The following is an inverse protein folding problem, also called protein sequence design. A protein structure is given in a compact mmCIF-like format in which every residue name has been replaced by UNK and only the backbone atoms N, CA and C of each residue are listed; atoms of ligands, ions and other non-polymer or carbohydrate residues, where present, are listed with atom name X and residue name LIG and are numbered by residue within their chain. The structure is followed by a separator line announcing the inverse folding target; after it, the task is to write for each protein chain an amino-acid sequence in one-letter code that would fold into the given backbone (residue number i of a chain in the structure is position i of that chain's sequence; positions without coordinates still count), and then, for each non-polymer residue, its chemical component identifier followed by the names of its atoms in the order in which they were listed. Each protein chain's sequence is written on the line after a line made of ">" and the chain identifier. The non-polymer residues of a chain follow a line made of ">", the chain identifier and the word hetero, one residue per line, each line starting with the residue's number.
data_IF_553504752157
#
_entry.id   IF_553504752157
#
_cell.length_a   1.000
_cell.length_b   1.000
_cell.length_c   1.000
_cell.angle_alpha   90.00
_cell.angle_beta   90.00
_cell.angle_gamma   90.00
#
_symmetry.space_group_name_H-M   'P 1'
#
loop_
_entity.id
_entity.type
_entity.pdbx_description
1 polymer ?
#
# COMPACT_ATOMS: atom_id res chain seq x y z
N UNK A 1 18.85 -9.95 -28.74
CA UNK A 1 19.24 -8.42 -27.78
C UNK A 1 18.37 -7.10 -28.64
N UNK A 2 18.80 -6.88 -29.85
CA UNK A 2 17.37 -5.75 -30.43
C UNK A 2 16.29 -6.58 -31.14
N UNK A 3 16.03 -7.74 -31.72
CA UNK A 3 15.00 -8.54 -31.87
C UNK A 3 14.10 -9.02 -30.87
N UNK A 4 14.60 -9.09 -29.35
CA UNK A 4 13.82 -9.69 -28.32
C UNK A 4 13.37 -7.95 -27.37
N UNK A 5 13.57 -6.60 -27.76
CA UNK A 5 12.86 -5.30 -27.56
C UNK A 5 12.01 -5.16 -28.72
N UNK A 6 11.99 -5.58 -29.74
CA UNK A 6 10.95 -5.12 -30.74
C UNK A 6 9.63 -5.73 -30.14
N UNK A 7 9.73 -7.32 -30.12
CA UNK A 7 8.46 -8.13 -29.72
C UNK A 7 7.97 -7.52 -28.84
N UNK A 8 8.79 -7.32 -27.74
CA UNK A 8 7.95 -6.35 -26.33
C UNK A 8 7.62 -5.38 -26.56
N UNK A 9 8.05 -4.58 -27.26
CA UNK A 9 7.10 -3.16 -27.50
C UNK A 9 5.74 -3.54 -28.28
N UNK A 10 6.05 -4.54 -29.72
CA UNK A 10 4.80 -4.91 -30.13
C UNK A 10 3.60 -5.75 -29.18
N UNK A 11 4.34 -6.30 -28.39
CA UNK A 11 3.42 -7.32 -27.56
C UNK A 11 2.68 -6.19 -26.53
N UNK A 12 3.73 -5.43 -25.96
CA UNK A 12 2.95 -4.28 -25.28
C UNK A 12 1.48 -3.20 -25.48
N UNK A 13 1.91 -3.02 -26.82
CA UNK A 13 0.57 -2.37 -27.71
C UNK A 13 -0.48 -3.40 -27.80
N UNK A 14 -0.78 -4.62 -28.01
CA UNK A 14 -1.36 -5.70 -28.15
C UNK A 14 -2.17 -5.30 -26.50
N UNK A 15 -1.35 -6.02 -25.43
CA UNK A 15 -1.52 -6.16 -24.36
C UNK A 15 -2.34 -5.09 -23.69
N UNK A 16 -1.69 -3.71 -23.85
CA UNK A 16 -2.37 -1.97 -23.65
C UNK A 16 -3.99 -1.86 -24.48
N UNK A 17 -4.22 -2.68 -25.88
CA UNK A 17 -5.41 -2.39 -26.09
C UNK A 17 -6.62 -3.49 -25.56
N UNK A 18 -5.90 -4.89 -25.24
CA UNK A 18 -6.84 -5.02 -24.11
C UNK A 18 -7.38 -5.25 -22.88
N UNK A 19 -6.13 -4.21 -22.31
CA UNK A 19 -6.69 -4.46 -21.04
C UNK A 19 -7.31 -2.64 -21.32
N UNK A 20 -7.73 -1.87 -21.86
CA UNK A 20 -8.43 -1.08 -22.35
C UNK A 20 -10.14 -1.07 -23.01
N UNK A 21 -10.36 -2.93 -23.23
CA UNK A 21 -11.07 -3.29 -23.70
C UNK A 21 -11.14 -3.13 -25.25
N UNK A 22 -10.43 -2.83 -25.85
CA UNK A 22 -9.83 -2.75 -27.54
C UNK A 22 -9.67 -4.18 -28.11
N UNK A 23 -10.20 -4.54 -29.00
CA UNK A 23 -9.48 -5.51 -30.29
C UNK A 23 -8.77 -4.85 -30.44
N UNK A 24 -7.45 -6.01 -30.63
CA UNK A 24 -6.11 -5.81 -30.90
C UNK A 24 -5.99 -6.12 -32.48
N UNK A 25 -6.55 -6.24 -33.21
CA UNK A 25 -6.53 -6.60 -34.33
C UNK A 25 -7.43 -5.36 -35.42
N UNK A 26 -8.60 -4.94 -35.10
CA UNK A 26 -9.10 -3.91 -35.67
C UNK A 26 -9.41 -2.79 -35.04
N UNK A 27 -9.32 -2.55 -33.98
CA UNK A 27 -9.16 -1.03 -32.83
C UNK A 27 -10.49 -1.07 -32.22
N UNK A 28 -11.85 -1.95 -32.57
CA UNK A 28 -13.17 -2.17 -32.36
C UNK A 28 -13.27 -2.28 -30.11
N UNK A 29 -14.17 -1.70 -29.96
CA UNK A 29 -14.41 -2.02 -28.95
C UNK A 29 -14.90 -3.60 -28.15
N UNK A 30 -14.15 -4.56 -27.79
CA UNK A 30 -15.25 -5.64 -27.27
C UNK A 30 -16.50 -5.73 -26.81
N UNK A 31 -17.40 -6.19 -27.35
CA UNK A 31 -18.31 -6.55 -27.12
C UNK A 31 -18.59 -6.70 -25.68
N UNK A 32 -19.81 -6.27 -24.77
CA UNK A 32 -19.75 -6.19 -23.12
C UNK A 32 -20.03 -7.63 -22.93
N UNK A 33 -20.38 -8.68 -23.65
CA UNK A 33 -20.70 -9.58 -23.47
C UNK A 33 -19.09 -11.13 -23.30
N UNK A 34 -18.06 -10.04 -24.02
CA UNK A 34 -17.02 -10.67 -23.33
C UNK A 34 -16.08 -10.88 -22.82
N UNK A 35 -15.68 -12.24 -22.17
CA UNK A 35 -14.69 -12.41 -20.98
C UNK A 35 -13.93 -11.74 -20.92
N UNK A 36 -13.10 -10.92 -22.09
CA UNK A 36 -12.09 -9.99 -21.39
C UNK A 36 -12.20 -8.63 -21.00
N UNK A 37 -13.52 -8.67 -20.74
CA UNK A 37 -14.11 -7.20 -20.28
C UNK A 37 -14.48 -6.87 -18.66
N UNK A 38 -14.85 -8.76 -18.31
CA UNK A 38 -14.80 -8.92 -17.57
C UNK A 38 -13.41 -8.42 -15.71
N UNK A 39 -13.83 -7.81 -15.00
CA UNK A 39 -13.04 -7.12 -13.69
C UNK A 39 -11.69 -8.58 -13.68
N UNK A 40 -12.34 -9.66 -13.50
CA UNK A 40 -11.18 -10.14 -13.06
C UNK A 40 -10.37 -10.60 -14.22
N UNK A 41 -10.51 -10.31 -15.24
CA UNK A 41 -9.63 -10.63 -17.12
C UNK A 41 -8.77 -9.35 -16.56
N UNK A 42 -9.46 -8.33 -16.76
CA UNK A 42 -8.93 -7.30 -17.30
C UNK A 42 -7.68 -6.64 -15.69
N UNK A 43 -7.88 -6.89 -14.69
CA UNK A 43 -6.67 -7.15 -13.63
C UNK A 43 -5.86 -7.38 -14.56
N UNK A 44 -5.77 -8.75 -14.36
CA UNK A 44 -4.25 -9.36 -14.51
C UNK A 44 -3.45 -8.93 -16.03
N UNK A 45 -4.14 -8.12 -16.84
CA UNK A 45 -3.77 -7.82 -18.24
C UNK A 45 -3.35 -6.52 -17.57
N UNK A 46 -3.98 -5.66 -16.84
CA UNK A 46 -2.98 -4.33 -16.47
C UNK A 46 -1.49 -4.59 -15.97
N UNK A 47 -1.71 -6.06 -14.93
CA UNK A 47 -0.66 -5.88 -14.42
C UNK A 47 0.45 -6.40 -15.43
N UNK A 48 -0.08 -7.49 -16.20
CA UNK A 48 0.74 -7.75 -17.52
C UNK A 48 1.50 -6.53 -18.18
N UNK A 49 0.52 -5.48 -19.03
CA UNK A 49 0.82 -4.35 -19.23
C UNK A 49 1.97 -3.60 -18.53
N UNK A 50 1.90 -3.51 -17.38
CA UNK A 50 2.98 -2.48 -16.35
C UNK A 50 4.24 -3.63 -16.35
N UNK A 51 3.92 -4.33 -15.93
CA UNK A 51 5.40 -5.33 -15.91
C UNK A 51 6.27 -5.49 -17.30
N UNK A 52 5.62 -5.81 -18.15
CA UNK A 52 6.22 -5.35 -19.72
C UNK A 52 7.08 -3.83 -20.21
N UNK A 53 6.02 -2.81 -19.49
CA UNK A 53 6.48 -1.29 -19.66
C UNK A 53 8.21 -1.27 -18.71
N UNK A 54 8.02 -1.81 -17.82
CA UNK A 54 9.04 -1.82 -16.59
C UNK A 54 10.04 -2.49 -17.40
N UNK A 55 10.30 -3.69 -18.37
CA UNK A 55 11.35 -4.58 -18.78
C UNK A 55 11.81 -4.17 -20.09
N UNK A 56 10.80 -3.06 -21.11
CA UNK A 56 10.89 -2.72 -22.08
C UNK A 56 11.77 -1.44 -21.69
N UNK A 57 11.93 -0.42 -21.17
CA UNK A 57 12.39 0.61 -20.50
C UNK A 57 14.08 0.37 -19.63
N UNK A 58 14.54 -1.03 -19.67
CA UNK A 58 15.94 -1.33 -19.30
C UNK A 58 15.88 -1.16 -17.72
N UNK A 59 14.72 -0.72 -17.21
CA UNK A 59 14.41 -0.40 -15.56
C UNK A 59 15.05 -2.18 -14.53
N UNK A 60 15.50 -3.14 -15.51
CA UNK A 60 15.94 -4.02 -15.00
C UNK A 60 17.11 -3.75 -14.45
N UNK A 61 17.64 -2.71 -14.38
CA UNK A 61 18.80 -2.14 -13.21
C UNK A 61 18.25 -2.31 -12.09
N UNK A 62 19.26 -3.90 -11.20
CA UNK A 62 18.33 -3.33 -9.49
C UNK A 62 16.99 -3.07 -9.41
N UNK A 63 16.51 -3.70 -9.05
CA UNK A 63 14.62 -3.90 -8.29
C UNK A 63 14.36 -2.35 -8.12
N UNK A 64 14.54 -2.04 -9.00
CA UNK A 64 14.09 -0.10 -8.27
C UNK A 64 12.40 0.02 -7.21
N UNK A 65 13.17 -0.32 -5.97
CA UNK A 65 12.15 -0.27 -4.90
C UNK A 65 10.62 0.85 -5.42
N UNK A 66 9.89 0.27 -5.57
CA UNK A 66 8.27 1.41 -5.68
C UNK A 66 8.62 2.64 -4.71
N UNK A 67 8.48 3.92 -5.29
CA UNK A 67 8.56 4.99 -4.53
C UNK A 67 7.16 5.36 -3.74
N UNK A 68 6.30 5.21 -4.58
CA UNK A 68 5.11 5.32 -3.81
C UNK A 68 4.02 4.02 -3.28
N UNK A 69 3.36 4.31 -2.47
CA UNK A 69 2.75 3.59 -1.96
C UNK A 69 1.47 3.68 -2.61
N UNK A 70 1.11 2.10 -2.91
CA UNK A 70 -0.12 1.76 -3.63
C UNK A 70 -1.34 0.73 -3.12
N UNK A 71 -2.20 0.53 -2.63
CA UNK A 71 -3.12 -0.55 -2.38
C UNK A 71 -4.28 -0.36 -3.32
N UNK A 72 -4.81 -1.37 -4.21
CA UNK A 72 -6.07 -1.58 -4.92
C UNK A 72 -7.40 -1.73 -3.72
N UNK A 73 -8.76 -1.43 -4.03
CA UNK A 73 -10.03 -1.85 -3.03
C UNK A 73 -9.69 -3.07 -2.62
N UNK A 74 -10.08 -4.24 -4.08
CA UNK A 74 -9.70 -5.81 -3.34
C UNK A 74 -8.35 -6.33 -2.59
N UNK A 75 -7.41 -5.46 -2.33
CA UNK A 75 -6.16 -5.39 -1.78
C UNK A 75 -6.37 -4.84 0.07
N UNK A 76 -7.20 -4.02 -0.19
CA UNK A 76 -7.91 -3.35 1.08
C UNK A 76 -8.91 -4.27 1.44
N UNK A 77 -9.84 -4.70 1.00
CA UNK A 77 -11.05 -5.79 1.58
C UNK A 77 -10.25 -7.18 1.80
N UNK A 78 -9.03 -7.38 1.42
CA UNK A 78 -8.23 -8.67 1.81
C UNK A 78 -7.73 -8.35 3.26
N UNK A 79 -7.18 -7.28 3.79
CA UNK A 79 -6.75 -6.92 5.10
C UNK A 79 -7.49 -7.57 6.43
N UNK A 80 -6.50 -8.41 6.78
CA UNK A 80 -6.85 -9.21 8.24
C UNK A 80 -5.86 -8.61 9.32
N UNK A 81 -6.79 -7.54 10.44
CA UNK A 81 -6.05 -6.74 11.26
C UNK A 81 -6.08 -8.31 12.54
N UNK A 82 -5.06 -8.29 13.57
CA UNK A 82 -5.17 -8.60 14.54
C UNK A 82 -6.60 -8.30 15.24
N UNK A 83 -6.99 -9.19 16.27
CA UNK A 83 -7.62 -9.34 17.62
C UNK A 83 -6.91 -7.89 18.46
N UNK A 84 -7.86 -7.12 19.07
CA UNK A 84 -7.54 -6.81 20.23
C UNK A 84 -6.57 -5.26 20.22
N UNK A 85 -6.39 -4.68 20.99
CA UNK A 85 -5.04 -3.74 20.79
C UNK A 85 -3.77 -3.90 19.65
N UNK A 86 -3.88 -3.09 18.78
CA UNK A 86 -2.51 -3.19 17.81
C UNK A 86 -1.68 -2.09 18.04
N UNK A 87 -0.32 -2.34 17.84
CA UNK A 87 0.04 -1.16 17.76
C UNK A 87 0.50 -0.31 16.02
N UNK A 88 1.35 0.25 15.52
CA UNK A 88 1.44 0.64 14.32
C UNK A 88 2.47 0.23 13.73
N UNK A 89 3.27 -0.62 13.88
CA UNK A 89 3.95 -2.11 13.29
C UNK A 89 3.22 -3.19 12.57
N UNK A 90 2.34 -3.59 14.00
CA UNK A 90 1.08 -4.89 13.61
C UNK A 90 0.22 -4.47 12.28
N UNK A 91 -0.67 -3.24 12.55
CA UNK A 91 -0.70 -2.60 11.62
C UNK A 91 -0.11 -2.91 9.52
N UNK A 92 0.97 -2.05 10.16
CA UNK A 92 1.69 -2.24 8.76
C UNK A 92 1.98 -3.39 7.98
N UNK A 93 2.24 -4.24 8.96
CA UNK A 93 2.71 -5.86 8.58
C UNK A 93 1.36 -6.05 7.87
N UNK A 94 0.13 -6.17 8.59
CA UNK A 94 -0.94 -6.76 8.20
C UNK A 94 -1.36 -5.84 6.36
N UNK A 95 -1.19 -4.74 6.14
CA UNK A 95 -1.07 -3.68 4.95
C UNK A 95 -0.06 -4.11 3.99
N UNK A 96 1.07 -4.38 4.42
CA UNK A 96 1.48 -5.35 3.82
C UNK A 96 2.10 -6.60 2.97
N UNK A 97 1.00 -7.75 3.67
CA UNK A 97 0.54 -9.03 3.30
C UNK A 97 -0.11 -9.18 1.97
N UNK A 98 -0.89 -8.26 1.83
CA UNK A 98 -1.60 -7.86 0.70
C UNK A 98 -1.32 -6.76 -0.34
N UNK A 99 -0.18 -6.30 -0.20
CA UNK A 99 0.38 -5.38 -1.78
C UNK A 99 1.63 -6.44 -1.95
N UNK A 100 1.51 -6.01 -3.86
CA UNK A 100 2.68 -6.39 -3.95
C UNK A 100 3.81 -5.73 -4.36
N UNK A 101 4.94 -6.02 -3.61
CA UNK A 101 6.10 -5.42 -3.35
C UNK A 101 6.97 -4.66 -4.77
N UNK A 102 6.61 -5.39 -5.75
CA UNK A 102 7.49 -5.18 -6.75
C UNK A 102 6.34 -3.66 -7.64
N UNK A 103 5.07 -3.43 -7.23
CA UNK A 103 4.51 -2.13 -7.94
C UNK A 103 3.94 -0.93 -6.54
N UNK A 104 4.22 -1.36 -5.31
CA UNK A 104 3.86 -0.91 -4.15
C UNK A 104 5.14 -0.49 -3.05
N UNK A 105 5.59 0.45 -2.36
CA UNK A 105 6.56 0.76 -1.51
C UNK A 105 5.89 0.28 -0.29
N UNK A 106 6.52 -0.82 0.17
CA UNK A 106 6.24 -1.37 1.69
C UNK A 106 5.44 0.07 2.87
N UNK A 107 4.35 -0.25 3.08
CA UNK A 107 3.96 0.32 4.38
C UNK A 107 5.54 -0.16 5.62
N UNK A 108 5.41 1.10 6.67
CA UNK A 108 6.26 1.40 7.62
C UNK A 108 5.35 2.02 8.56
N UNK A 109 5.25 1.81 10.08
CA UNK A 109 4.65 2.63 11.00
C UNK A 109 4.79 4.04 10.75
N UNK A 110 6.54 4.37 10.73
CA UNK A 110 7.45 5.42 11.10
C UNK A 110 6.16 7.04 9.84
N UNK A 111 5.40 5.84 8.85
CA UNK A 111 5.27 6.66 7.45
C UNK A 111 3.85 7.12 7.91
N UNK A 112 3.48 5.93 8.53
CA UNK A 112 1.98 6.25 8.85
C UNK A 112 1.47 7.32 10.38
N UNK A 113 2.91 7.28 11.37
CA UNK A 113 2.90 8.15 12.05
C UNK A 113 3.18 9.41 12.06
N UNK A 114 3.88 9.61 10.73
CA UNK A 114 4.03 10.85 9.90
C UNK A 114 3.01 11.84 9.76
N UNK A 115 2.50 11.06 8.56
CA UNK A 115 0.98 11.50 8.39
C UNK A 115 0.09 11.95 9.86
N UNK A 116 -0.26 10.60 10.90
CA UNK A 116 -0.61 10.91 12.14
C UNK A 116 -0.43 12.49 13.07
N UNK A 117 1.07 12.49 12.55
CA UNK A 117 1.29 13.76 13.52
C UNK A 117 1.12 15.05 12.56
N UNK A 118 0.87 15.10 11.44
CA UNK A 118 0.56 16.41 10.49
C UNK A 118 -0.75 16.52 10.63
N UNK A 119 -1.62 15.46 11.02
CA UNK A 119 -2.86 15.60 11.14
C UNK A 119 -3.18 15.99 12.53
N UNK A 120 -2.34 16.08 13.52
CA UNK A 120 -2.09 16.72 15.01
C UNK A 120 -2.60 15.45 15.90
N UNK A 121 -3.09 14.38 15.07
CA UNK A 121 -3.76 13.40 15.99
C UNK A 121 -2.26 12.89 17.05
N UNK A 122 -1.28 12.89 16.43
CA UNK A 122 -0.53 12.14 17.38
C UNK A 122 1.30 13.08 17.70
N UNK A 123 1.43 13.49 18.56
CA UNK A 123 2.29 14.03 19.10
C UNK A 123 3.96 13.50 19.01
N UNK A 124 4.81 14.33 18.91
CA UNK A 124 6.09 13.61 19.47
C UNK A 124 6.63 14.05 21.06
N UNK A 125 7.65 13.31 21.44
CA UNK A 125 7.97 13.94 22.51
C UNK A 125 10.15 13.67 22.61
N UNK A 126 10.74 14.34 23.66
CA UNK A 126 11.70 13.53 23.65
C UNK A 126 12.35 12.83 24.79
N UNK A 127 12.74 11.82 24.39
CA UNK A 127 13.40 11.15 25.51
C UNK A 127 14.45 11.33 26.59
N UNK A 128 14.58 11.20 27.44
CA UNK A 128 15.83 11.69 28.53
C UNK A 128 17.11 12.08 28.09
N UNK A 129 17.62 11.03 27.08
CA UNK A 129 18.71 10.41 26.21
C UNK A 129 18.61 11.33 24.61
N UNK A 130 17.62 11.97 24.40
CA UNK A 130 17.11 12.90 23.18
C UNK A 130 16.31 12.20 22.58
N UNK A 131 16.16 10.80 22.25
CA UNK A 131 15.77 9.89 21.12
C UNK A 131 14.35 10.39 20.95
N UNK A 132 13.63 10.45 19.85
CA UNK A 132 12.20 11.21 19.64
C UNK A 132 11.21 10.01 19.71
N UNK A 133 10.42 10.19 20.49
CA UNK A 133 9.30 8.96 20.55
C UNK A 133 8.02 9.79 20.32
N UNK A 134 7.11 8.85 19.42
CA UNK A 134 5.82 9.28 19.19
C UNK A 134 4.87 8.81 20.61
N UNK A 135 4.00 9.65 21.10
CA UNK A 135 3.07 9.58 21.95
C UNK A 135 1.68 10.37 21.43
N UNK A 136 0.51 9.92 22.22
CA UNK A 136 -0.82 10.06 22.54
C UNK A 136 -1.02 11.83 22.81
N UNK A 137 -1.88 12.60 22.18
CA UNK A 137 -2.60 13.92 23.00
C UNK A 137 -3.62 13.98 22.94
N UNK A 138 -3.98 15.23 23.38
CA UNK A 138 -6.14 15.40 23.85
C UNK A 138 -6.62 14.89 22.46
N UNK A 139 -5.93 14.84 21.05
CA UNK A 139 -6.89 14.49 20.02
C UNK A 139 -7.07 12.67 19.65
N UNK A 140 -5.85 11.80 20.20
CA UNK A 140 -5.82 10.57 19.68
C UNK A 140 -6.59 9.78 20.17
N UNK A 141 -7.58 10.26 21.27
CA UNK A 141 -8.76 9.15 22.09
C UNK A 141 -9.88 8.96 20.92
N UNK A 142 -10.22 9.91 20.67
CA UNK A 142 -11.64 10.39 19.65
C UNK A 142 -11.35 9.93 18.58
N UNK A 143 -9.67 9.26 17.92
CA UNK A 143 -9.16 8.32 16.80
C UNK A 143 -9.32 6.95 17.35
N UNK A 144 -9.65 6.48 18.98
CA UNK A 144 -9.08 5.18 19.05
C UNK A 144 -8.16 4.98 19.02
N UNK A 145 -6.86 6.21 19.41
CA UNK A 145 -5.77 6.04 20.05
C UNK A 145 -5.40 6.05 21.22
N UNK A 146 -4.25 5.05 21.73
CA UNK A 146 -4.21 5.34 23.01
C UNK A 146 -3.16 4.73 23.57
N UNK A 147 -2.95 4.87 24.71
CA UNK A 147 -1.29 4.80 25.28
C UNK A 147 -1.07 3.34 26.56
N UNK A 148 -0.43 2.13 26.06
CA UNK A 148 -0.65 1.55 27.14
C UNK A 148 0.95 1.24 27.84
N UNK A 149 1.53 0.84 29.03
CA UNK A 149 2.05 0.58 29.33
C UNK A 149 2.48 -0.74 29.02
N UNK A 150 3.90 -1.31 28.93
CA UNK A 150 4.41 -2.69 28.32
C UNK A 150 5.75 -2.49 29.43
N UNK A 151 6.15 -3.59 30.09
CA UNK A 151 7.13 -3.52 30.16
C UNK A 151 8.26 -4.55 29.44
N UNK A 152 9.56 -4.10 28.79
CA UNK A 152 10.17 -4.84 28.57
C UNK A 152 12.01 -4.92 28.61
N UNK A 153 12.16 -6.49 29.28
CA UNK A 153 13.69 -6.26 30.05
C UNK A 153 13.64 -5.53 31.34
N UNK A 154 12.52 -5.59 32.44
CA UNK A 154 12.46 -4.85 33.34
C UNK A 154 12.21 -3.05 33.37
N UNK A 155 12.45 -2.48 32.08
CA UNK A 155 11.94 -1.34 31.79
C UNK A 155 10.12 -0.77 31.52
N UNK A 156 9.61 -0.21 31.89
CA UNK A 156 8.23 0.59 31.77
C UNK A 156 9.16 1.55 30.42
N UNK A 157 7.76 1.18 29.15
CA UNK A 157 7.82 2.51 27.86
C UNK A 157 6.03 2.39 27.82
N UNK A 158 5.83 3.86 27.01
CA UNK A 158 4.51 3.86 26.49
C UNK A 158 4.13 3.86 25.55
N UNK A 159 3.58 2.82 25.26
CA UNK A 159 3.32 2.47 23.52
C UNK A 159 2.00 2.71 23.24
N UNK A 160 1.98 3.73 21.52
CA UNK A 160 0.97 4.15 21.09
C UNK A 160 0.40 2.67 20.79
N UNK A 161 -1.33 2.60 20.79
CA UNK A 161 -2.00 1.09 20.41
C UNK A 161 -3.15 1.97 19.80
N UNK A 162 -3.55 0.93 19.11
CA UNK A 162 -4.98 0.96 18.32
C UNK A 162 -6.20 0.25 18.97
N UNK A 163 -7.28 0.70 19.25
CA UNK A 163 -8.01 -0.27 19.23
C UNK A 163 -8.93 -0.06 18.30
N UNK A 164 -10.47 -1.25 18.32
CA UNK A 164 -11.09 -1.20 16.91
C UNK A 164 -11.71 0.25 16.09
N UNK A 165 -11.87 1.04 16.85
CA UNK A 165 -12.12 2.23 16.52
C UNK A 165 -10.55 3.02 15.47
N UNK A 166 -9.58 2.96 15.88
CA UNK A 166 -8.45 2.76 15.43
C UNK A 166 -8.45 2.37 14.18
N UNK A 167 -8.11 1.34 14.42
CA UNK A 167 -7.81 0.02 13.35
C UNK A 167 -8.95 0.61 11.89
N UNK A 168 -10.25 0.79 12.13
CA UNK A 168 -11.52 0.97 11.18
C UNK A 168 -10.81 2.30 10.39
N UNK A 169 -10.76 3.60 11.66
CA UNK A 169 -10.36 4.45 10.96
C UNK A 169 -8.83 4.57 10.09
N UNK A 170 -7.97 4.14 10.50
CA UNK A 170 -6.86 3.99 9.64
C UNK A 170 -7.07 3.09 8.39
N UNK A 171 -7.92 1.88 8.33
CA UNK A 171 -8.46 1.25 7.14
C UNK A 171 -8.72 2.26 6.11
N UNK A 172 -9.76 2.82 6.62
CA UNK A 172 -10.72 3.98 5.97
C UNK A 172 -10.14 4.56 4.83
N UNK A 173 -8.95 5.48 5.93
CA UNK A 173 -8.12 6.80 5.71
C UNK A 173 -6.80 5.90 4.69
N UNK A 174 -6.46 5.37 5.15
CA UNK A 174 -5.32 5.10 4.64
C UNK A 174 -4.54 5.45 3.25
N UNK A 175 -5.50 5.31 1.88
CA UNK A 175 -5.36 5.96 0.87
C UNK A 175 -4.86 7.35 1.10
N UNK A 176 -5.90 8.15 1.67
CA UNK A 176 -5.84 9.39 1.82
C UNK A 176 -4.17 10.01 2.18
N UNK A 177 -4.14 9.01 3.66
CA UNK A 177 -2.72 9.58 4.63
C UNK A 177 -1.66 8.96 3.59
N UNK A 178 -1.53 8.32 3.16
CA UNK A 178 -0.21 7.84 1.80
C UNK A 178 -0.51 8.48 0.27
N UNK A 179 -1.67 9.61 0.38
CA UNK A 179 -1.26 10.46 -0.34
C UNK A 179 -0.53 11.78 -0.50
#
# INVERSE_FOLDING_TARGET
>A
MMLDRQKLVESQTVVKKIANGINPIDDTPFNDTSFLTTPQVIQPIFYLFNYMFHIANGNISSRQRPKQFFITNEQLDNVVLPEGKIGIMEFAKAINEVIDPTISKKLNGAMINKKLKELQILSEAIDEEGHRRTITNENSEAYGIESVTKSFRGREYQKVVFNEVGKQFLLKNLKQLMN
#
